data_IF_302638631576
#
_entry.id   IF_302638631576
#
_cell.length_a   1.000
_cell.length_b   1.000
_cell.length_c   1.000
_cell.angle_alpha   90.00
_cell.angle_beta   90.00
_cell.angle_gamma   90.00
#
_symmetry.space_group_name_H-M   'P 1'
#
loop_
_entity.id
_entity.type
_entity.pdbx_description
1 polymer ?
#
# COMPACT_ATOMS: atom_id res chain seq x y z
N UNK A 1 3.04 6.88 -7.13
CA UNK A 1 2.52 6.13 -6.84
C UNK A 1 1.75 6.98 -5.39
N UNK A 2 2.90 7.60 -4.43
CA UNK A 2 2.68 8.22 -3.93
C UNK A 2 1.58 9.61 -3.39
N UNK A 3 1.70 10.45 -4.92
CA UNK A 3 0.42 11.26 -5.12
C UNK A 3 -0.68 11.13 -5.44
N UNK A 4 -0.49 9.76 -6.21
CA UNK A 4 -1.87 8.94 -6.50
C UNK A 4 -2.92 8.71 -5.52
N UNK A 5 -2.04 7.82 -3.90
CA UNK A 5 -2.46 7.86 -2.73
C UNK A 5 -2.87 9.11 -1.96
N UNK A 6 -1.88 10.16 -2.14
CA UNK A 6 -2.17 11.27 -1.40
C UNK A 6 -3.32 12.46 -1.63
N UNK A 7 -3.84 11.73 -3.06
CA UNK A 7 -4.67 12.87 -3.69
C UNK A 7 -6.01 11.88 -3.44
N UNK A 8 -6.27 10.27 -3.97
CA UNK A 8 -7.20 10.18 -2.96
C UNK A 8 -7.58 9.92 -1.78
N UNK A 9 -6.80 9.79 -0.97
CA UNK A 9 -6.57 10.53 0.53
C UNK A 9 -7.32 11.88 0.89
N UNK A 10 -7.34 12.98 -0.28
CA UNK A 10 -8.05 13.37 0.23
C UNK A 10 -9.45 13.98 -0.22
N UNK A 11 -9.31 13.16 -1.69
CA UNK A 11 -10.67 13.11 -2.16
C UNK A 11 -11.65 12.00 -1.52
N UNK A 12 -10.93 11.44 -0.64
CA UNK A 12 -11.88 10.69 0.41
C UNK A 12 -12.99 11.25 1.22
N UNK A 13 -12.32 12.10 2.14
CA UNK A 13 -12.55 13.02 2.79
C UNK A 13 -13.94 13.70 2.29
N UNK A 14 -13.64 14.41 1.39
CA UNK A 14 -15.02 15.47 0.49
C UNK A 14 -16.32 14.55 0.11
N UNK A 15 -15.48 13.26 -0.69
CA UNK A 15 -16.75 11.75 -0.79
C UNK A 15 -17.68 11.51 0.47
N UNK A 16 -16.67 11.53 1.12
CA UNK A 16 -17.51 10.39 2.71
C UNK A 16 -18.64 11.91 3.28
N UNK A 17 -17.97 13.38 2.97
CA UNK A 17 -18.46 14.22 3.68
C UNK A 17 -20.18 14.42 3.23
N UNK A 18 -20.08 14.67 2.36
CA UNK A 18 -21.68 14.50 1.07
C UNK A 18 -22.26 12.58 1.02
N UNK A 19 -21.64 12.23 1.22
CA UNK A 19 -21.99 10.52 1.61
C UNK A 19 -23.15 10.19 2.37
N UNK A 20 -23.40 11.17 3.24
CA UNK A 20 -24.37 10.37 4.31
C UNK A 20 -25.76 11.51 3.58
N UNK A 21 -25.73 12.62 3.17
CA UNK A 21 -27.23 13.49 2.71
C UNK A 21 -27.35 12.60 1.17
N UNK A 22 -26.69 12.52 0.23
CA UNK A 22 -26.90 11.56 -0.91
C UNK A 22 -27.43 9.89 -0.44
N UNK A 23 -27.05 9.77 0.61
CA UNK A 23 -27.17 7.99 0.65
C UNK A 23 -28.82 8.37 1.54
N UNK A 24 -29.13 8.71 2.50
CA UNK A 24 -30.04 9.34 3.23
C UNK A 24 -31.17 9.52 2.19
N UNK A 25 -30.68 10.24 1.68
CA UNK A 25 -32.36 10.30 0.36
C UNK A 25 -32.66 9.53 -0.48
N UNK A 26 -31.56 8.59 -0.86
CA UNK A 26 -31.29 7.29 -2.27
C UNK A 26 -32.15 6.02 -0.90
N UNK A 27 -32.22 6.07 0.32
CA UNK A 27 -32.23 5.04 1.54
C UNK A 27 -33.93 5.34 1.38
N UNK A 28 -34.33 6.35 1.55
CA UNK A 28 -35.80 6.58 1.15
C UNK A 28 -36.67 6.47 -0.04
N UNK A 29 -35.86 6.73 -0.47
CA UNK A 29 -36.53 5.98 -2.47
C UNK A 29 -36.52 4.87 -3.08
N UNK A 30 -35.64 4.26 -2.57
CA UNK A 30 -34.65 3.33 -3.13
C UNK A 30 -35.21 1.92 -2.08
N UNK A 31 -35.59 0.58 -2.91
CA UNK A 31 -35.58 -0.74 -2.27
C UNK A 31 -34.74 -1.37 -1.59
N UNK A 32 -34.53 -1.85 -0.74
CA UNK A 32 -33.61 -2.12 0.79
C UNK A 32 -31.93 -3.38 -0.50
N UNK A 33 -32.73 -4.05 -1.47
CA UNK A 33 -31.74 -5.12 -1.75
C UNK A 33 -31.08 -4.04 -2.74
N UNK A 34 -31.19 -3.20 -3.41
CA UNK A 34 -30.87 -1.92 -4.70
C UNK A 34 -29.67 -1.72 -3.72
N UNK A 35 -29.78 -0.99 -2.93
CA UNK A 35 -29.28 0.25 -1.95
C UNK A 35 -28.25 -0.74 -1.09
N UNK A 36 -28.15 -1.99 -0.74
CA UNK A 36 -27.03 -2.86 -0.24
C UNK A 36 -26.09 -2.77 -1.80
N UNK A 37 -26.82 -2.78 -2.59
CA UNK A 37 -25.64 -3.82 -3.84
C UNK A 37 -25.01 -2.55 -4.67
N UNK A 38 -25.46 -1.05 -4.62
CA UNK A 38 -25.25 0.29 -4.30
C UNK A 38 -24.03 0.44 -4.10
N UNK A 39 -24.52 0.59 -2.43
CA UNK A 39 -22.65 0.18 -1.61
C UNK A 39 -22.02 -0.30 -1.81
N UNK A 40 -22.40 -1.83 -2.19
CA UNK A 40 -20.96 -2.92 -2.12
C UNK A 40 -20.45 -2.15 -3.22
N UNK A 41 -20.98 -1.74 -4.86
CA UNK A 41 -20.11 -1.33 -5.93
C UNK A 41 -19.44 0.11 -5.94
N UNK A 42 -19.97 0.63 -4.73
CA UNK A 42 -19.56 1.98 -4.61
C UNK A 42 -18.24 1.85 -3.82
N UNK A 43 -18.28 1.05 -2.11
CA UNK A 43 -17.27 0.69 -1.36
C UNK A 43 -16.33 -0.27 -2.58
N UNK A 44 -16.26 -0.97 -3.47
CA UNK A 44 -15.72 -1.69 -4.26
C UNK A 44 -14.94 -0.75 -4.96
N UNK A 45 -15.46 -0.01 -5.74
CA UNK A 45 -14.58 0.81 -6.33
C UNK A 45 -13.89 2.02 -5.57
N UNK A 46 -14.25 2.26 -4.99
CA UNK A 46 -13.26 2.92 -3.86
C UNK A 46 -12.09 2.41 -3.31
N UNK A 47 -12.32 1.29 -2.61
CA UNK A 47 -11.44 0.56 -2.21
C UNK A 47 -10.45 0.44 -3.52
N UNK A 48 -10.99 -0.36 -4.85
CA UNK A 48 -10.03 -0.61 -5.38
C UNK A 48 -8.71 0.39 -6.01
N UNK A 49 -9.30 1.54 -5.86
CA UNK A 49 -8.38 2.68 -6.43
C UNK A 49 -6.85 2.94 -5.60
N UNK A 50 -6.92 3.09 -4.69
CA UNK A 50 -6.02 2.84 -3.66
C UNK A 50 -4.71 1.92 -3.47
N UNK A 51 -5.70 0.55 -3.48
CA UNK A 51 -5.04 -0.80 -3.39
C UNK A 51 -4.37 -0.87 -4.47
N UNK A 52 -4.68 -0.46 -5.97
CA UNK A 52 -3.78 -0.97 -7.08
C UNK A 52 -2.87 0.52 -7.33
N UNK A 53 -2.51 1.39 -6.22
CA UNK A 53 -1.20 2.15 -6.01
C UNK A 53 -0.43 1.65 -4.93
N UNK A 54 -0.90 1.14 -3.80
CA UNK A 54 -0.16 0.83 -2.81
C UNK A 54 0.19 -0.61 -3.16
N UNK A 55 -0.02 -1.65 -3.97
CA UNK A 55 0.15 -2.73 -4.60
C UNK A 55 1.09 -2.67 -5.68
N UNK A 56 1.08 -1.56 -6.99
CA UNK A 56 2.02 -1.53 -7.28
C UNK A 56 3.50 -1.10 -7.38
N UNK A 57 3.50 -0.88 -5.95
CA UNK A 57 4.98 -0.20 -5.74
C UNK A 57 6.00 -1.48 -5.38
N UNK A 58 5.72 -2.68 -5.34
CA UNK A 58 6.93 -3.58 -5.16
C UNK A 58 7.29 -4.12 -6.30
N UNK A 59 6.42 -4.51 -7.59
CA UNK A 59 6.33 -4.69 -8.72
C UNK A 59 7.36 -3.70 -10.10
N UNK A 60 7.08 -2.54 -9.10
CA UNK A 60 8.09 -1.75 -9.84
C UNK A 60 9.62 -1.50 -9.20
N UNK A 61 9.82 -1.56 -7.68
CA UNK A 61 10.93 -1.44 -7.08
C UNK A 61 11.56 -3.07 -7.64
N UNK A 62 10.96 -3.69 -8.25
CA UNK A 62 11.74 -5.18 -8.58
C UNK A 62 12.10 -5.21 -10.00
N UNK A 63 11.43 -4.14 -10.99
CA UNK A 63 11.70 -3.92 -12.41
C UNK A 63 13.55 -3.05 -11.87
N UNK A 64 13.00 -2.58 -11.14
CA UNK A 64 14.40 -1.40 -11.15
C UNK A 64 15.17 -2.18 -10.40
N UNK A 65 15.47 -3.16 -9.26
CA UNK A 65 16.80 -3.64 -9.17
C UNK A 65 16.79 -4.73 -9.82
N UNK A 66 16.28 -5.57 -10.56
CA UNK A 66 16.96 -6.00 -11.99
C UNK A 66 17.84 -5.69 -12.72
N UNK A 67 16.63 -4.93 -13.17
CA UNK A 67 17.68 -3.27 -14.26
C UNK A 67 18.92 -3.12 -13.56
N UNK A 68 19.11 -3.11 -12.65
CA UNK A 68 20.86 -2.46 -11.91
C UNK A 68 21.51 -3.93 -11.26
N UNK A 69 21.10 -4.75 -11.76
CA UNK A 69 22.21 -6.21 -11.32
C UNK A 69 21.85 -6.36 -10.06
N UNK A 70 21.33 -5.62 -8.88
CA UNK A 70 21.24 -6.00 -7.68
C UNK A 70 20.62 -7.20 -6.88
N UNK A 71 21.00 -7.61 -6.20
CA UNK A 71 20.34 -8.76 -5.49
C UNK A 71 19.37 -8.85 -4.67
N UNK A 72 18.11 -9.05 -5.91
CA UNK A 72 16.61 -9.42 -6.07
C UNK A 72 16.31 -9.07 -4.30
N UNK A 73 16.29 -10.62 -3.99
CA UNK A 73 16.31 -11.00 -3.15
C UNK A 73 16.19 -10.54 -1.48
N UNK A 74 17.64 -10.38 -1.42
CA UNK A 74 18.04 -9.53 -0.78
C UNK A 74 17.90 -7.99 -0.37
N UNK A 75 17.42 -7.18 -1.39
CA UNK A 75 17.39 -5.62 -0.94
C UNK A 75 15.79 -5.64 -1.36
N UNK A 76 14.82 -6.43 -2.02
CA UNK A 76 13.18 -5.90 -1.93
C UNK A 76 12.66 -6.97 -0.60
N UNK A 77 13.79 -8.36 0.33
CA UNK A 77 13.67 -8.26 1.49
C UNK A 77 13.55 -7.22 2.55
N UNK A 78 14.71 -6.48 2.45
CA UNK A 78 14.72 -4.83 3.51
C UNK A 78 13.82 -3.94 3.11
N UNK A 79 13.77 -3.92 1.66
CA UNK A 79 12.77 -2.53 1.62
C UNK A 79 11.60 -3.24 2.02
N UNK A 80 10.91 -4.37 2.09
CA UNK A 80 9.46 -4.45 2.54
C UNK A 80 9.61 -4.95 3.77
N UNK A 81 10.75 -5.44 4.57
CA UNK A 81 10.53 -5.06 5.98
C UNK A 81 10.68 -3.69 7.05
N UNK A 82 11.71 -3.34 6.30
CA UNK A 82 11.50 -1.39 6.65
C UNK A 82 10.09 -0.64 5.86
N UNK A 83 9.25 -1.25 5.02
CA UNK A 83 8.15 -0.40 5.18
C UNK A 83 6.83 -1.19 5.61
N UNK A 84 6.98 -2.36 6.05
CA UNK A 84 6.09 -3.16 6.87
C UNK A 84 6.35 -2.67 8.14
N UNK A 85 7.59 -2.29 8.96
CA UNK A 85 7.77 -2.03 9.97
C UNK A 85 7.36 -0.38 10.17
N UNK A 86 7.86 0.31 9.24
CA UNK A 86 7.74 1.44 9.61
C UNK A 86 5.79 1.94 8.97
N UNK A 87 5.12 1.31 8.42
CA UNK A 87 3.78 0.91 8.85
C UNK A 87 3.30 0.42 10.01
N UNK A 88 3.56 -0.12 10.39
CA UNK A 88 2.97 -0.90 11.76
C UNK A 88 3.14 0.70 13.17
N UNK A 89 4.85 1.13 13.25
CA UNK A 89 5.37 2.22 13.51
C UNK A 89 3.83 2.91 13.94
N UNK A 90 4.02 3.90 12.18
CA UNK A 90 3.09 4.49 11.64
C UNK A 90 1.55 4.56 12.62
N UNK A 91 0.97 3.34 12.55
CA UNK A 91 -0.64 2.95 12.15
C UNK A 91 -0.43 2.97 14.16
N UNK A 92 0.70 2.53 14.94
CA UNK A 92 0.25 3.16 16.30
C UNK A 92 0.91 4.20 16.94
N UNK A 93 1.52 5.15 15.88
CA UNK A 93 1.52 6.39 16.30
C UNK A 93 0.30 7.06 15.84
N UNK A 94 -0.08 6.68 14.79
CA UNK A 94 -1.63 7.34 14.27
C UNK A 94 -2.72 7.08 15.35
N UNK A 95 -2.96 6.04 15.45
CA UNK A 95 -3.91 5.51 16.21
C UNK A 95 -3.89 6.08 17.56
N UNK A 96 -3.54 5.91 18.69
CA UNK A 96 -3.02 6.08 19.93
C UNK A 96 -2.87 7.70 20.11
N UNK A 97 -2.09 8.69 19.28
CA UNK A 97 -1.25 9.50 19.82
C UNK A 97 -1.84 10.89 18.37
N UNK A 98 -1.29 10.60 17.67
CA UNK A 98 -2.62 11.61 16.82
C UNK A 98 -3.59 11.77 16.29
N UNK A 99 -4.39 10.91 16.16
CA UNK A 99 -6.21 10.63 16.47
C UNK A 99 -6.43 11.70 17.48
N UNK A 100 -6.13 11.25 18.49
CA UNK A 100 -6.23 11.89 19.62
C UNK A 100 -5.81 13.12 19.90
N UNK A 101 -5.01 14.31 19.51
CA UNK A 101 -3.90 15.49 19.32
C UNK A 101 -4.90 16.41 18.22
N UNK A 102 -4.58 15.62 17.31
CA UNK A 102 -5.12 16.27 15.48
C UNK A 102 -6.11 16.14 15.38
N UNK A 103 -6.98 14.94 15.49
CA UNK A 103 -8.44 14.64 15.20
C UNK A 103 -8.35 14.11 14.02
N UNK A 104 -9.09 13.19 13.27
CA UNK A 104 -8.62 12.56 12.26
C UNK A 104 -9.33 13.68 11.02
N UNK A 105 -9.59 14.61 10.61
CA UNK A 105 -9.55 15.09 9.41
C UNK A 105 -8.02 16.12 9.24
N UNK A 106 -7.73 16.30 10.35
CA UNK A 106 -6.10 17.01 10.35
C UNK A 106 -4.93 16.03 9.50
N UNK A 107 -4.99 15.08 10.42
CA UNK A 107 -4.43 13.64 10.26
C UNK A 107 -4.52 13.31 8.78
N UNK A 108 -5.33 13.35 8.04
CA UNK A 108 -5.81 13.06 7.02
C UNK A 108 -4.78 14.16 5.92
N UNK A 109 -5.06 15.55 6.10
CA UNK A 109 -3.78 16.42 5.37
C UNK A 109 -3.13 16.43 5.63
N UNK A 110 -2.52 16.20 6.78
CA UNK A 110 -1.06 15.85 6.85
C UNK A 110 -0.32 14.42 6.37
N UNK A 111 -1.12 13.54 6.53
CA UNK A 111 -0.62 12.33 5.56
C UNK A 111 -0.62 12.37 3.93
N UNK A 112 -2.03 13.26 3.29
CA UNK A 112 -1.96 13.63 2.04
C UNK A 112 -0.62 14.45 1.68
N UNK A 113 -0.13 15.65 2.44
CA UNK A 113 0.78 16.25 2.40
C UNK A 113 2.10 15.83 2.18
N UNK A 114 2.26 14.45 3.27
CA UNK A 114 3.79 14.05 3.40
C UNK A 114 3.91 13.15 2.38
N UNK A 115 2.38 12.46 1.46
CA UNK A 115 2.68 11.52 0.25
C UNK A 115 2.77 12.74 -0.77
N UNK A 116 2.38 13.76 -0.99
CA UNK A 116 2.74 14.75 -2.31
C UNK A 116 4.24 14.92 -2.05
N UNK A 117 4.76 15.81 -0.87
CA UNK A 117 6.13 15.82 -0.59
C UNK A 117 6.84 14.65 -1.15
N UNK A 118 7.09 13.28 -0.74
CA UNK A 118 7.83 12.22 -0.43
C UNK A 118 8.02 12.16 -2.43
N UNK A 119 6.18 12.18 -3.11
CA UNK A 119 6.26 12.30 -4.52
C UNK A 119 7.41 13.58 -5.36
N UNK A 120 7.30 14.44 -4.57
CA UNK A 120 7.98 15.75 -5.18
C UNK A 120 9.83 15.53 -5.00
N UNK A 121 9.63 14.77 -3.72
CA UNK A 121 11.41 15.03 -3.44
C UNK A 121 12.14 13.35 -4.37
N UNK A 122 11.09 12.52 -4.76
CA UNK A 122 11.12 11.36 -5.86
C UNK A 122 11.42 11.84 -7.43
N UNK A 123 10.31 12.98 -7.68
CA UNK A 123 10.95 13.71 -9.08
C UNK A 123 12.00 14.28 -9.19
N UNK A 124 12.27 15.08 -8.11
CA UNK A 124 13.78 15.78 -7.96
C UNK A 124 14.55 14.92 -7.50
N UNK A 125 14.96 13.43 -7.14
CA UNK A 125 15.75 12.96 -6.65
C UNK A 125 16.16 12.04 -8.44
N UNK A 126 15.05 12.15 -9.04
CA UNK A 126 15.40 10.98 -10.57
C UNK A 126 16.18 11.94 -11.35
N UNK A 127 15.56 13.44 -11.54
CA UNK A 127 16.12 13.91 -12.28
C UNK A 127 17.75 14.34 -11.93
N UNK A 128 17.95 14.55 -10.76
CA UNK A 128 19.40 14.22 -10.20
C UNK A 128 20.91 12.88 -10.11
N UNK A 129 19.48 11.98 -10.39
CA UNK A 129 19.99 10.03 -10.41
C UNK A 129 20.14 10.49 -12.52
N UNK A 130 19.38 10.75 -13.06
CA UNK A 130 19.27 10.69 -14.40
C UNK A 130 20.69 11.46 -14.84
N UNK A 131 20.80 12.97 -13.97
CA UNK A 131 21.63 13.44 -14.83
C UNK A 131 23.53 13.09 -14.73
N UNK A 132 23.59 12.13 -12.99
CA UNK A 132 24.38 11.52 -12.74
C UNK A 132 24.65 10.05 -13.33
N UNK A 133 23.59 9.30 -14.16
CA UNK A 133 23.71 8.23 -14.64
C UNK A 133 23.95 8.40 -16.11
N UNK A 134 23.63 9.96 -16.39
CA UNK A 134 24.24 10.27 -18.32
C UNK A 134 25.51 10.77 -18.38
N UNK A 135 26.48 11.21 -16.67
CA UNK A 135 27.23 11.43 -17.00
C UNK A 135 28.35 10.42 -17.04
N UNK A 136 28.06 8.79 -16.28
CA UNK A 136 28.65 7.31 -16.21
C UNK A 136 28.46 6.74 -17.43
N UNK A 137 27.20 6.86 -18.46
CA UNK A 137 26.29 6.03 -19.56
C UNK A 137 27.68 6.80 -20.76
N UNK A 138 27.95 8.06 -20.48
CA UNK A 138 29.81 8.48 -21.70
C UNK A 138 30.55 7.50 -21.17
N UNK A 139 30.97 6.95 -20.16
CA UNK A 139 31.97 5.70 -19.71
C UNK A 139 32.11 4.36 -20.31
N UNK A 140 30.97 3.81 -20.12
CA UNK A 140 30.99 2.33 -20.47
C UNK A 140 29.58 1.82 -21.97
N UNK A 141 29.99 2.39 -22.40
CA UNK A 141 28.55 1.43 -24.16
C UNK A 141 29.70 0.51 -24.29
N UNK A 142 29.35 -0.81 -23.15
CA UNK A 142 29.06 -2.19 -24.10
C UNK A 142 28.11 -2.97 -23.34
N UNK A 143 27.55 -3.81 -24.47
CA UNK A 143 27.19 -4.95 -23.76
C UNK A 143 25.74 -4.90 -22.66
N UNK A 144 24.71 -4.53 -23.80
CA UNK A 144 23.45 -5.18 -23.31
C UNK A 144 22.88 -5.98 -24.89
N UNK A 145 23.15 -6.86 -24.97
CA UNK A 145 22.59 -8.21 -25.53
C UNK A 145 21.21 -8.43 -24.83
N UNK A 146 19.97 -7.75 -25.30
CA UNK A 146 18.89 -8.74 -25.62
C UNK A 146 18.55 -9.58 -24.43
N UNK A 147 17.78 -9.43 -23.46
CA UNK A 147 16.78 -10.18 -22.57
C UNK A 147 15.52 -10.31 -23.31
N UNK A 148 14.93 -10.95 -24.37
CA UNK A 148 14.12 -10.92 -24.61
C UNK A 148 13.15 -11.30 -23.55
N UNK A 149 12.29 -10.36 -23.15
CA UNK A 149 11.05 -10.28 -22.50
C UNK A 149 10.12 -10.95 -23.48
N UNK A 150 10.06 -12.09 -23.01
CA UNK A 150 8.74 -13.11 -24.12
C UNK A 150 7.70 -12.71 -22.94
N UNK A 151 6.67 -11.98 -22.80
CA UNK A 151 5.79 -12.28 -21.09
C UNK A 151 4.70 -11.86 -21.86
N UNK A 152 4.05 -13.13 -22.17
CA UNK A 152 2.79 -13.05 -22.45
C UNK A 152 2.18 -13.76 -21.09
N UNK A 153 1.33 -12.83 -20.11
CA UNK A 153 0.56 -12.99 -18.52
C UNK A 153 -0.26 -14.39 -19.10
N UNK A 154 0.54 -15.54 -18.54
CA UNK A 154 -0.46 -16.82 -18.53
C UNK A 154 -1.49 -16.79 -17.85
N UNK A 155 -2.85 -17.04 -17.92
CA UNK A 155 -3.70 -16.56 -17.57
C UNK A 155 -4.02 -17.08 -16.29
N UNK A 156 -3.57 -18.87 -16.36
CA UNK A 156 -3.25 -19.52 -15.08
C UNK A 156 -2.34 -18.74 -13.90
N UNK A 157 -1.10 -17.49 -14.71
CA UNK A 157 -0.41 -17.37 -13.01
C UNK A 157 -1.31 -16.01 -13.13
N UNK A 158 -2.24 -15.16 -13.72
CA UNK A 158 -3.06 -14.42 -13.23
C UNK A 158 -4.46 -14.76 -12.52
N UNK A 159 -4.55 -16.23 -12.66
CA UNK A 159 -6.08 -16.44 -12.15
C UNK A 159 -5.39 -17.08 -10.54
N UNK A 160 -4.20 -17.87 -10.61
CA UNK A 160 -3.75 -18.29 -9.24
C UNK A 160 -3.28 -16.75 -8.17
N UNK A 161 -3.14 -15.68 -8.46
CA UNK A 161 -2.62 -14.30 -7.96
C UNK A 161 -3.62 -14.09 -7.44
N UNK A 162 -4.66 -13.78 -8.33
CA UNK A 162 -6.42 -13.68 -8.09
C UNK A 162 -6.92 -13.99 -7.09
N UNK A 163 -6.84 -15.71 -6.99
CA UNK A 163 -7.58 -16.61 -6.32
C UNK A 163 -6.73 -16.70 -4.82
N UNK A 164 -5.50 -16.18 -4.60
CA UNK A 164 -4.49 -16.27 -3.58
C UNK A 164 -5.15 -14.85 -2.85
N UNK A 165 -5.32 -13.81 -3.64
CA UNK A 165 -5.18 -12.42 -2.97
C UNK A 165 -6.75 -12.47 -2.54
N UNK A 166 -7.68 -13.15 -3.50
CA UNK A 166 -9.01 -13.01 -2.65
C UNK A 166 -9.01 -13.83 -1.55
N UNK A 167 -8.52 -14.87 -1.25
CA UNK A 167 -8.31 -15.92 -0.36
C UNK A 167 -7.60 -15.12 1.21
N UNK A 168 -6.54 -14.56 0.73
CA UNK A 168 -6.16 -13.65 1.66
C UNK A 168 -6.64 -12.50 2.17
N UNK A 169 -7.82 -11.87 1.49
CA UNK A 169 -8.43 -10.48 1.89
C UNK A 169 -9.82 -11.30 2.23
N UNK A 170 -10.38 -12.18 2.21
CA UNK A 170 -11.80 -13.03 2.53
C UNK A 170 -11.14 -13.07 3.99
N UNK A 171 -9.89 -14.16 4.32
CA UNK A 171 -9.37 -14.59 5.59
C UNK A 171 -9.52 -13.37 6.53
N UNK A 172 -8.83 -11.77 5.93
CA UNK A 172 -8.56 -10.75 6.36
C UNK A 172 -10.09 -9.94 6.80
N UNK A 173 -10.80 -9.75 6.27
CA UNK A 173 -12.29 -9.49 7.03
C UNK A 173 -13.10 -10.32 7.53
N UNK A 174 -12.71 -11.78 7.61
CA UNK A 174 -13.24 -12.71 8.69
C UNK A 174 -12.78 -12.41 10.58
N UNK A 175 -11.55 -12.47 10.17
CA UNK A 175 -10.26 -12.52 10.79
C UNK A 175 -10.80 -11.01 11.65
N UNK A 176 -10.77 -10.05 11.01
CA UNK A 176 -11.21 -8.68 11.48
C UNK A 176 -12.48 -8.60 12.04
N UNK A 177 -13.77 -8.84 11.37
CA UNK A 177 -14.84 -9.48 11.98
C UNK A 177 -14.83 -9.96 13.59
N UNK A 178 -14.06 -11.03 13.25
CA UNK A 178 -14.02 -11.88 14.69
C UNK A 178 -13.06 -11.11 15.77
N UNK A 179 -12.30 -10.65 15.19
CA UNK A 179 -11.56 -9.91 16.46
C UNK A 179 -12.65 -8.56 16.68
N UNK A 180 -13.33 -7.32 16.32
CA UNK A 180 -14.05 -6.26 16.44
C UNK A 180 -15.58 -7.22 17.54
N UNK A 181 -15.40 -8.11 16.91
CA UNK A 181 -16.95 -9.00 17.89
C UNK A 181 -16.31 -9.21 19.67
N UNK A 182 -14.91 -9.79 19.51
CA UNK A 182 -14.48 -10.46 21.08
C UNK A 182 -14.00 -9.53 21.50
N UNK A 183 -13.18 -8.46 21.03
CA UNK A 183 -12.43 -7.32 21.80
C UNK A 183 -13.19 -5.85 21.62
N UNK A 184 -14.74 -6.42 21.67
CA UNK A 184 -16.35 -4.91 21.30
C UNK A 184 -15.83 -3.67 21.10
N UNK A 185 -14.65 -3.85 19.97
CA UNK A 185 -14.43 -2.63 19.08
C UNK A 185 -13.41 -1.64 19.60
N UNK A 186 -12.08 -2.09 20.51
CA UNK A 186 -11.33 -1.55 20.70
C UNK A 186 -10.21 -1.37 19.56
N UNK A 187 -9.93 -0.31 18.90
CA UNK A 187 -9.24 -0.07 17.96
C UNK A 187 -8.04 -0.11 17.88
N UNK A 188 -7.25 -0.21 19.18
CA UNK A 188 -5.75 -0.10 19.98
C UNK A 188 -5.50 -1.46 19.29
N UNK A 189 -6.42 -2.85 19.34
CA UNK A 189 -5.91 -3.70 19.20
C UNK A 189 -4.98 -4.61 18.06
N UNK A 190 -6.01 -4.08 16.63
CA UNK A 190 -5.18 -4.01 15.53
C UNK A 190 -4.23 -3.53 15.35
N UNK A 191 -3.18 -2.63 16.11
CA UNK A 191 -2.36 -1.86 15.78
C UNK A 191 -1.34 -2.63 16.54
N UNK A 192 -1.40 -2.83 17.68
CA UNK A 192 -0.67 -3.73 18.39
C UNK A 192 -0.33 -5.40 18.16
N UNK A 193 -1.16 -5.97 17.15
CA UNK A 193 -1.46 -6.98 16.44
C UNK A 193 0.14 -7.05 15.58
N UNK A 194 -0.51 -5.68 14.73
CA UNK A 194 0.39 -5.20 13.97
C UNK A 194 1.88 -5.71 13.93
N UNK A 195 1.99 -4.59 14.95
CA UNK A 195 3.50 -4.13 15.35
C UNK A 195 4.00 -5.56 16.08
N UNK A 196 3.29 -5.91 16.82
CA UNK A 196 3.80 -7.71 17.08
C UNK A 196 4.51 -8.62 16.22
N UNK A 197 3.54 -8.45 15.29
CA UNK A 197 3.79 -9.42 13.87
C UNK A 197 5.24 -8.78 12.99
N UNK A 198 4.85 -7.47 12.28
CA UNK A 198 5.89 -6.90 12.11
C UNK A 198 7.46 -6.92 12.56
N UNK A 199 7.26 -6.53 14.05
CA UNK A 199 8.34 -6.69 14.84
C UNK A 199 9.47 -8.16 14.39
N UNK A 200 8.29 -9.38 15.38
CA UNK A 200 8.79 -10.79 14.50
C UNK A 200 9.44 -10.93 13.34
N UNK A 201 8.50 -10.45 12.42
CA UNK A 201 9.35 -11.07 11.40
C UNK A 201 10.33 -10.18 10.82
N UNK A 202 10.62 -8.44 11.28
CA UNK A 202 12.07 -8.09 10.99
C UNK A 202 12.89 -8.80 11.45
N UNK A 203 12.83 -9.69 12.91
CA UNK A 203 13.90 -9.90 13.79
C UNK A 203 14.48 -11.56 13.23
N UNK A 204 13.32 -12.13 12.84
CA UNK A 204 13.34 -13.76 12.05
C UNK A 204 14.60 -13.02 10.86
N UNK A 205 14.09 -12.22 9.70
CA UNK A 205 14.72 -12.07 9.06
C UNK A 205 16.22 -11.94 9.28
N UNK A 206 16.29 -10.78 10.04
CA UNK A 206 17.85 -10.66 10.63
C UNK A 206 18.72 -11.59 11.00
N UNK A 207 17.86 -12.92 11.63
CA UNK A 207 18.83 -14.02 11.84
C UNK A 207 19.23 -14.62 11.09
N UNK A 208 18.19 -14.70 10.13
CA UNK A 208 18.45 -15.53 8.68
C UNK A 208 19.74 -15.25 7.92
N UNK A 209 19.49 -13.81 7.68
CA UNK A 209 20.73 -13.44 7.03
C UNK A 209 22.27 -13.39 8.08
N UNK A 210 22.26 -13.29 9.00
CA UNK A 210 23.50 -13.91 9.80
C UNK A 210 23.87 -15.39 10.01
N UNK A 211 23.10 -16.50 9.74
CA UNK A 211 23.08 -17.52 9.53
C UNK A 211 23.87 -18.27 7.97
N UNK A 212 23.80 -16.99 6.79
CA UNK A 212 24.17 -16.92 5.43
C UNK A 212 25.27 -16.72 4.89
N UNK A 213 25.94 -15.62 6.20
CA UNK A 213 27.49 -14.77 5.68
C UNK A 213 28.22 -15.70 6.53
#
# INVERSE_FOLDING_TARGET
MEAGTGLFGLLSYFLFTEFGVVYGFLADNVSYVYLKWGHFLIAFIFISIPAVFIGGTFPIIGRVLIRHKVNLKKKLGKIYCVNTFGSSIGALICGFILIRYLGFKRILFTCAGINFLISLSSIVTQKYQSYLLQFSENAEEKDIDQIKEKDYPNLLLCSIAFFSGFTVLGYEIIWTRIYTYVFKGWIIGFSIILFVFSFWYCRWKHYINEDTE
#
